data_IF_962400847169
#
_entry.id   IF_962400847169
#
_cell.length_a   1.000
_cell.length_b   1.000
_cell.length_c   1.000
_cell.angle_alpha   90.00
_cell.angle_beta   90.00
_cell.angle_gamma   90.00
#
_symmetry.space_group_name_H-M   'P 1'
#
loop_
_entity.id
_entity.type
_entity.pdbx_description
1 polymer ?
#
# COMPACT_ATOMS: atom_id res chain seq x y z
N UNK A 1 -1.86 4.97 -7.86
CA UNK A 1 -0.58 4.04 -8.16
C UNK A 1 -0.90 2.39 -8.49
N UNK A 2 0.11 2.31 -9.45
CA UNK A 2 0.07 1.17 -10.79
C UNK A 2 -0.15 -0.08 -9.95
N UNK A 3 -1.04 -0.94 -10.68
CA UNK A 3 -1.51 -2.58 -9.75
C UNK A 3 -0.29 -3.28 -9.85
N UNK A 4 0.69 -3.19 -10.56
CA UNK A 4 1.86 -3.88 -10.67
C UNK A 4 2.67 -3.70 -8.77
N UNK A 5 2.51 -2.72 -8.16
CA UNK A 5 3.06 -2.25 -7.68
C UNK A 5 1.99 -2.45 -6.28
N UNK A 6 0.81 -2.08 -6.01
CA UNK A 6 -0.10 -3.02 -4.97
C UNK A 6 -0.22 -4.41 -5.17
N UNK A 7 0.13 -5.04 -6.29
CA UNK A 7 0.30 -6.60 -5.89
C UNK A 7 1.77 -6.83 -5.40
N UNK A 8 3.05 -6.39 -6.07
CA UNK A 8 4.16 -6.69 -4.98
C UNK A 8 3.81 -6.60 -3.93
N UNK A 9 3.24 -5.78 -3.27
CA UNK A 9 2.79 -5.23 -2.07
C UNK A 9 1.95 -6.21 -0.86
N UNK A 10 0.96 -6.55 -1.60
CA UNK A 10 -0.11 -7.33 -1.36
C UNK A 10 0.85 -8.52 -0.83
N UNK A 11 1.40 -9.18 -2.03
CA UNK A 11 1.75 -10.55 -2.36
C UNK A 11 2.94 -10.69 -0.99
N UNK A 12 3.66 -9.57 -0.62
CA UNK A 12 4.81 -9.62 0.29
C UNK A 12 4.33 -9.83 1.48
N UNK A 13 3.26 -9.15 1.77
CA UNK A 13 2.38 -8.74 3.43
C UNK A 13 1.50 -10.45 3.17
N UNK A 14 1.28 -10.96 2.54
CA UNK A 14 0.59 -12.50 2.43
C UNK A 14 1.59 -13.59 2.97
N UNK A 15 2.83 -13.83 2.01
CA UNK A 15 4.23 -14.15 2.65
C UNK A 15 5.18 -14.00 4.08
N UNK A 16 4.62 -12.76 4.40
CA UNK A 16 5.89 -11.97 5.46
C UNK A 16 4.96 -11.40 6.34
N UNK A 17 4.60 -11.96 7.26
CA UNK A 17 3.72 -11.68 8.71
C UNK A 17 4.73 -10.51 9.42
N UNK A 18 6.16 -10.34 9.27
CA UNK A 18 6.90 -9.21 9.71
C UNK A 18 6.57 -7.95 8.78
N UNK A 19 6.59 -7.98 7.51
CA UNK A 19 6.18 -7.07 6.55
C UNK A 19 5.18 -6.91 6.67
N UNK A 20 3.69 -8.02 6.77
CA UNK A 20 2.34 -7.43 7.02
C UNK A 20 2.24 -6.44 8.12
N UNK A 21 2.77 -6.56 9.18
CA UNK A 21 2.75 -5.77 10.92
C UNK A 21 3.68 -4.41 10.60
N UNK A 22 4.34 -4.46 9.68
CA UNK A 22 5.04 -3.18 9.46
C UNK A 22 4.13 -2.69 8.61
N UNK A 23 3.70 -3.01 7.21
CA UNK A 23 2.58 -2.29 6.43
C UNK A 23 1.19 -1.53 7.28
N UNK A 24 1.06 -2.17 7.77
CA UNK A 24 -0.50 -1.80 8.91
C UNK A 24 0.33 -0.57 9.36
N UNK A 25 1.14 -0.71 10.25
CA UNK A 25 1.62 -0.04 11.13
C UNK A 25 2.25 2.01 10.43
N UNK A 26 2.92 1.53 9.76
CA UNK A 26 3.35 2.47 9.32
C UNK A 26 3.80 1.80 7.35
N UNK A 27 2.65 2.35 6.90
CA UNK A 27 2.66 1.85 5.28
C UNK A 27 3.53 2.84 4.43
N UNK A 28 3.83 3.61 4.67
CA UNK A 28 5.19 4.86 3.94
C UNK A 28 6.16 4.22 4.15
N UNK A 29 6.92 3.58 5.51
CA UNK A 29 8.00 3.04 5.29
C UNK A 29 8.56 1.77 5.42
N UNK A 30 7.34 0.93 5.21
CA UNK A 30 7.14 -0.33 4.76
C UNK A 30 7.12 -0.08 2.66
N UNK A 31 6.62 0.58 2.38
CA UNK A 31 6.82 0.49 1.02
C UNK A 31 7.89 1.40 0.28
N UNK A 32 9.01 2.32 1.34
CA UNK A 32 10.61 2.22 1.57
C UNK A 32 11.13 1.25 1.59
N UNK A 33 10.69 0.25 2.00
CA UNK A 33 11.50 -1.24 2.17
C UNK A 33 11.96 -1.77 0.96
N UNK A 34 10.51 -2.21 0.06
CA UNK A 34 10.61 -3.14 -1.26
C UNK A 34 10.50 -2.41 -2.67
N UNK A 35 11.69 -0.66 -1.97
CA UNK A 35 11.93 0.17 -3.39
C UNK A 35 11.01 0.26 -4.96
N UNK A 36 9.42 0.48 -3.71
CA UNK A 36 8.82 1.25 -5.45
C UNK A 36 8.64 2.19 -5.69
N UNK A 37 8.99 3.58 -6.27
CA UNK A 37 8.68 4.36 -6.80
C UNK A 37 7.00 4.50 -6.73
N UNK A 38 6.84 5.81 -5.65
CA UNK A 38 5.01 6.11 -5.74
C UNK A 38 5.26 7.23 -5.03
N UNK A 39 4.19 8.38 -6.03
CA UNK A 39 4.43 10.21 -6.41
C UNK A 39 4.08 10.31 -4.86
N UNK A 40 4.16 11.75 -5.13
CA UNK A 40 3.46 12.15 -3.70
C UNK A 40 2.04 12.19 -3.34
N UNK A 41 1.13 11.88 -3.69
CA UNK A 41 0.18 11.68 -4.11
C UNK A 41 -0.19 10.77 -3.19
N UNK A 42 0.53 9.26 -3.64
CA UNK A 42 0.01 8.18 -2.99
C UNK A 42 1.42 8.21 -1.69
N UNK A 43 1.71 8.74 -1.77
CA UNK A 43 2.69 9.01 0.05
C UNK A 43 1.57 9.42 0.67
N UNK A 44 0.87 10.74 0.66
CA UNK A 44 -0.43 11.31 1.30
C UNK A 44 -1.09 10.08 1.79
N UNK A 45 -1.58 9.85 0.60
CA UNK A 45 -2.54 8.32 0.74
C UNK A 45 -2.43 7.37 1.72
N UNK A 46 -0.88 7.08 1.48
CA UNK A 46 -0.51 5.92 2.59
C UNK A 46 -0.10 6.14 3.48
N UNK A 47 0.21 8.04 3.97
CA UNK A 47 0.41 8.81 5.50
C UNK A 47 -0.82 8.95 6.55
N UNK A 48 -2.05 8.67 5.31
CA UNK A 48 -3.07 8.85 5.88
C UNK A 48 -4.48 7.77 6.47
N UNK A 49 -3.56 6.28 5.30
CA UNK A 49 -4.46 5.31 5.56
C UNK A 49 -4.75 5.05 7.53
N UNK A 50 -5.98 4.95 7.34
CA UNK A 50 -6.36 4.04 8.60
C UNK A 50 -7.00 3.06 8.51
N UNK A 51 -6.15 1.64 8.42
CA UNK A 51 -6.96 0.72 8.13
C UNK A 51 -6.16 -0.50 9.22
N UNK A 52 -7.20 -1.10 9.53
CA UNK A 52 -6.89 -2.07 10.55
C UNK A 52 -6.67 -3.31 10.12
N UNK A 53 -6.52 -3.85 8.69
CA UNK A 53 -6.12 -5.08 7.79
C UNK A 53 -6.08 -4.72 6.65
N UNK A 54 -5.47 -6.29 6.41
CA UNK A 54 -5.06 -6.18 4.49
C UNK A 54 -5.97 -6.17 3.79
N UNK A 55 -7.10 -6.77 3.96
CA UNK A 55 -8.31 -6.15 2.98
C UNK A 55 -8.92 -4.60 3.21
N UNK A 56 -8.76 -4.32 4.26
CA UNK A 56 -9.02 -2.65 4.21
C UNK A 56 -7.85 -1.70 3.14
N UNK A 57 -6.57 -2.21 3.90
CA UNK A 57 -5.71 -1.64 2.46
C UNK A 57 -5.75 -1.89 1.53
N UNK A 58 -6.51 -2.93 1.07
CA UNK A 58 -6.32 -3.48 -0.33
C UNK A 58 -7.42 -2.51 -1.07
N UNK A 59 -8.12 -2.48 -0.40
CA UNK A 59 -10.01 -1.68 -0.91
C UNK A 59 -9.32 -0.23 -1.30
N UNK A 60 -8.59 0.34 0.19
CA UNK A 60 -7.97 1.83 -0.54
C UNK A 60 -7.50 2.00 -1.36
N UNK A 61 -6.30 0.85 -1.71
CA UNK A 61 -5.09 1.05 -2.91
C UNK A 61 -6.40 0.63 -4.31
N UNK A 62 -6.53 0.23 -4.42
CA UNK A 62 -8.07 -0.11 -5.29
C UNK A 62 -8.89 1.18 -5.83
N UNK A 63 -9.29 1.45 -4.69
CA UNK A 63 -9.85 2.92 -5.12
C UNK A 63 -9.59 4.19 -5.03
N UNK A 64 -8.15 3.91 -5.69
CA UNK A 64 -7.26 5.21 -5.73
C UNK A 64 -6.66 4.96 -7.19
N UNK A 65 -6.77 3.63 -7.39
CA UNK A 65 -6.46 3.56 -8.97
C UNK A 65 -7.69 3.96 -9.87
N UNK A 66 -8.77 3.42 -9.23
CA UNK A 66 -10.07 3.65 -10.01
C UNK A 66 -10.11 5.64 -10.14
N UNK A 67 -9.54 6.47 -9.17
CA UNK A 67 -9.77 7.36 -9.27
C UNK A 67 -8.53 8.27 -10.17
N UNK A 68 -7.10 7.49 -10.51
CA UNK A 68 -6.95 7.50 -11.63
C UNK A 68 -6.65 7.67 -12.85
N UNK A 69 -7.59 6.98 -13.31
CA UNK A 69 -8.37 6.72 -14.61
C UNK A 69 -9.93 7.54 -14.77
N UNK A 70 -9.91 8.15 -14.48
CA UNK A 70 -11.41 9.30 -14.67
C UNK A 70 -10.31 10.64 -15.00
#
# INVERSE_FOLDING_TARGET
MSWKVINKLLIRAIIDARFARKLLADPLAAVHEVELEITPEEQNVLRNARVEDLSDLSQLLINQLEYDEE
#
